data_IF_676489136688
#
_entry.id   IF_676489136688
#
_cell.length_a   1.000
_cell.length_b   1.000
_cell.length_c   1.000
_cell.angle_alpha   90.00
_cell.angle_beta   90.00
_cell.angle_gamma   90.00
#
_symmetry.space_group_name_H-M   'P 1'
#
loop_
_entity.id
_entity.type
_entity.pdbx_description
1 polymer ?
#
# COMPACT_ATOMS: atom_id res chain seq x y z
N UNK A 1 -17.63 -4.85 -1.84
CA UNK A 1 -17.32 -5.41 -0.61
C UNK A 1 -16.63 -5.47 0.35
N UNK A 2 -16.01 -4.69 1.16
CA UNK A 2 -14.95 -4.46 2.17
C UNK A 2 -15.07 -5.11 3.30
N UNK A 3 -14.49 -6.71 3.86
CA UNK A 3 -14.68 -7.17 5.35
C UNK A 3 -13.87 -6.63 5.77
N UNK A 4 -13.42 -7.15 6.91
CA UNK A 4 -12.10 -6.72 8.28
C UNK A 4 -11.24 -7.20 8.09
N UNK A 5 -11.82 -8.94 7.56
CA UNK A 5 -10.47 -9.51 7.09
C UNK A 5 -9.18 -8.49 6.30
N UNK A 6 -9.85 -8.36 5.59
CA UNK A 6 -9.07 -7.40 4.06
C UNK A 6 -8.60 -6.31 4.80
N UNK A 7 -9.26 -5.64 5.84
CA UNK A 7 -8.82 -3.97 6.39
C UNK A 7 -7.54 -4.53 7.25
N UNK A 8 -7.85 -5.90 8.15
CA UNK A 8 -6.93 -6.25 9.41
C UNK A 8 -5.97 -7.07 8.35
N UNK A 9 -5.74 -7.77 7.62
CA UNK A 9 -4.88 -8.04 6.61
C UNK A 9 -3.75 -6.61 5.41
N UNK A 10 -4.58 -5.85 5.22
CA UNK A 10 -3.59 -4.67 5.11
C UNK A 10 -3.32 -3.56 5.97
N UNK A 11 -3.89 -3.93 7.36
CA UNK A 11 -3.20 -2.71 7.95
C UNK A 11 -2.14 -3.59 8.63
N UNK A 12 -1.58 -4.98 8.81
CA UNK A 12 -0.43 -5.78 8.91
C UNK A 12 0.57 -5.42 8.17
N UNK A 13 0.13 -6.27 6.73
CA UNK A 13 1.32 -5.43 5.90
C UNK A 13 1.68 -4.28 5.73
N UNK A 14 0.90 -3.34 5.58
CA UNK A 14 1.50 -1.51 5.47
C UNK A 14 1.51 -1.25 6.43
N UNK A 15 1.26 -1.94 7.68
CA UNK A 15 1.25 -1.01 9.33
C UNK A 15 0.72 0.58 9.10
N UNK A 16 -0.43 0.65 8.82
CA UNK A 16 -1.30 1.79 8.90
C UNK A 16 -2.18 1.57 10.18
N UNK A 17 -2.62 2.49 10.09
CA UNK A 17 -4.22 2.33 11.12
C UNK A 17 -5.34 1.75 10.01
N UNK A 18 -6.43 1.05 11.18
CA UNK A 18 -7.86 0.07 10.35
C UNK A 18 -8.48 1.24 9.77
N UNK A 19 -8.10 2.40 10.08
CA UNK A 19 -8.93 3.62 9.28
C UNK A 19 -8.41 3.57 7.62
N UNK A 20 -7.16 3.84 7.78
CA UNK A 20 -6.14 4.43 6.57
C UNK A 20 -6.45 3.05 5.91
N UNK A 21 -7.07 2.25 6.01
CA UNK A 21 -6.89 0.64 5.71
C UNK A 21 -7.70 0.25 4.85
N UNK A 22 -9.15 0.78 5.76
CA UNK A 22 -10.63 0.34 5.35
C UNK A 22 -10.63 1.96 4.05
N UNK A 23 -10.65 2.82 4.65
CA UNK A 23 -10.04 3.76 3.62
C UNK A 23 -9.95 3.59 2.13
N UNK A 24 -8.29 3.02 2.44
CA UNK A 24 -8.32 2.71 0.95
C UNK A 24 -9.16 1.60 0.27
N UNK A 25 -8.82 0.51 0.93
CA UNK A 25 -9.91 -0.68 0.72
C UNK A 25 -11.26 -0.08 -0.30
N UNK A 26 -11.80 1.01 0.23
CA UNK A 26 -13.56 1.49 0.36
C UNK A 26 -13.04 1.92 -1.25
N UNK A 27 -11.98 2.74 -1.53
CA UNK A 27 -11.83 3.69 -2.63
C UNK A 27 -11.49 2.48 -3.81
N UNK A 28 -10.81 1.62 -3.71
CA UNK A 28 -10.30 0.35 -4.32
C UNK A 28 -11.69 -0.65 -4.45
N UNK A 29 -12.80 -0.61 -3.81
CA UNK A 29 -14.09 -1.44 -3.78
C UNK A 29 -13.80 -2.89 -3.11
N UNK A 30 -12.34 -3.08 -2.53
CA UNK A 30 -12.06 -4.10 -1.71
C UNK A 30 -10.94 -4.87 -2.55
N UNK A 31 -10.25 -4.30 -3.71
CA UNK A 31 -9.56 -4.66 -4.32
C UNK A 31 -7.59 -4.15 -3.03
N UNK A 32 -7.14 -5.60 -2.46
CA UNK A 32 -6.10 -5.34 -1.43
C UNK A 32 -4.83 -5.11 -1.77
N UNK A 33 -4.72 -5.13 -3.11
CA UNK A 33 -4.07 -4.81 -4.31
C UNK A 33 -3.44 -3.57 -4.87
N UNK A 34 -4.61 -3.26 -5.44
CA UNK A 34 -4.80 -1.43 -5.45
C UNK A 34 -4.68 -0.54 -4.39
N UNK A 35 -5.63 -0.69 -3.59
CA UNK A 35 -5.37 -0.70 -2.22
C UNK A 35 -3.77 -0.05 -1.86
N UNK A 36 -3.05 -1.35 -1.95
CA UNK A 36 -1.57 -1.43 -1.64
C UNK A 36 -0.90 -0.21 -1.98
N UNK A 37 -1.40 -0.33 -3.79
CA UNK A 37 -0.23 0.08 -4.40
C UNK A 37 -1.09 1.61 -4.11
N UNK A 38 -1.34 2.56 -4.14
CA UNK A 38 -1.98 3.71 -3.44
C UNK A 38 -1.73 4.13 -2.60
N UNK A 39 -1.39 3.26 -1.41
CA UNK A 39 -1.08 3.29 -0.12
C UNK A 39 0.40 3.64 -0.01
N UNK A 40 1.50 3.01 -0.67
CA UNK A 40 3.37 3.41 -1.62
C UNK A 40 2.92 4.01 -1.95
N UNK A 41 2.45 4.54 -3.05
CA UNK A 41 1.98 6.01 -3.86
C UNK A 41 1.97 7.31 -2.50
N UNK A 42 1.43 7.24 -2.09
CA UNK A 42 0.85 8.50 -1.34
C UNK A 42 2.03 8.23 -0.23
N UNK A 43 3.45 7.08 -0.24
CA UNK A 43 4.14 7.04 1.25
C UNK A 43 3.60 7.00 2.25
N UNK A 44 2.22 6.19 2.52
CA UNK A 44 1.93 5.81 3.63
C UNK A 44 2.11 4.77 4.40
N UNK A 45 2.50 4.12 3.52
CA UNK A 45 3.30 2.11 3.62
C UNK A 45 4.83 2.08 4.80
N UNK A 46 5.08 1.90 5.83
CA UNK A 46 6.26 1.98 6.44
C UNK A 46 7.30 1.32 5.77
N UNK A 47 8.27 2.05 5.49
CA UNK A 47 9.17 0.66 5.12
C UNK A 47 9.39 -0.08 5.94
N UNK A 48 9.09 -1.49 5.45
CA UNK A 48 9.79 -2.91 6.34
C UNK A 48 10.95 -2.51 7.06
N UNK A 49 11.13 -2.61 8.28
CA UNK A 49 12.96 -2.81 8.45
C UNK A 49 13.23 -4.60 8.16
N UNK A 50 14.24 -3.93 6.99
CA UNK A 50 14.84 -5.31 6.83
C UNK A 50 14.68 -5.24 4.85
N UNK A 51 14.27 -4.36 4.32
CA UNK A 51 14.53 -4.15 3.14
C UNK A 51 15.23 -2.66 2.35
N UNK A 52 16.50 -2.80 2.93
CA UNK A 52 17.51 -2.29 2.27
C UNK A 52 16.51 -1.69 0.83
N UNK A 53 16.70 -0.11 0.95
CA UNK A 53 16.46 0.77 -0.31
C UNK A 53 17.56 0.54 -1.08
N UNK A 54 18.05 -0.58 -1.58
CA UNK A 54 19.68 -1.06 -2.41
C UNK A 54 18.59 -2.31 -3.16
N UNK A 55 18.23 -1.54 -3.76
CA UNK A 55 17.16 -2.97 -4.79
C UNK A 55 15.96 -2.01 -5.23
N UNK A 56 16.94 -1.33 -6.32
CA UNK A 56 16.13 -0.50 -7.91
C UNK A 56 14.85 -1.06 -7.98
N UNK A 57 13.67 -0.41 -7.43
CA UNK A 57 12.42 -0.77 -7.75
C UNK A 57 11.83 0.67 -7.57
N UNK A 58 12.23 1.78 -6.48
CA UNK A 58 11.95 3.17 -6.35
C UNK A 58 12.24 4.22 -7.44
N UNK A 59 13.01 3.43 -8.16
CA UNK A 59 12.99 4.06 -9.85
C UNK A 59 12.45 3.28 -11.10
N UNK A 60 11.76 2.16 -10.05
CA UNK A 60 10.81 1.52 -11.68
C UNK A 60 9.60 2.46 -11.44
N UNK A 61 9.31 3.17 -11.00
CA UNK A 61 7.73 3.85 -11.07
C UNK A 61 8.54 5.32 -11.15
N UNK A 62 9.72 5.66 -11.09
CA UNK A 62 10.20 7.18 -11.91
C UNK A 62 10.08 7.17 -12.92
N UNK A 63 10.34 6.33 -13.71
CA UNK A 63 10.74 5.94 -14.86
C UNK A 63 9.17 5.69 -15.53
N UNK A 64 8.23 4.86 -14.85
CA UNK A 64 6.71 4.67 -15.65
C UNK A 64 5.99 5.80 -15.71
N UNK A 65 6.45 7.19 -14.55
CA UNK A 65 5.61 8.38 -14.82
C UNK A 65 5.95 9.43 -15.57
N UNK A 66 7.27 9.21 -15.95
CA UNK A 66 7.86 10.48 -17.26
C UNK A 66 7.67 9.91 -18.23
N UNK A 67 6.90 9.62 -18.85
CA UNK A 67 6.32 9.13 -20.43
C UNK A 67 4.76 9.56 -20.50
#
# INVERSE_FOLDING_TARGET
MVTNDQVEKLCDYARISYEDAKSALNKTEGDVIEALIDLEQLGKVAPMRGRSPQGSSALLYSALFML
#
